data_IF_098527473669
#
_entry.id   IF_098527473669
#
_cell.length_a   1.000
_cell.length_b   1.000
_cell.length_c   1.000
_cell.angle_alpha   90.00
_cell.angle_beta   90.00
_cell.angle_gamma   90.00
#
_symmetry.space_group_name_H-M   'P 1'
#
loop_
_entity.id
_entity.type
_entity.pdbx_description
1 polymer ?
#
# COMPACT_ATOMS: atom_id res chain seq x y z
N UNK A 1 23.72 0.45 2.23
CA UNK A 1 23.14 1.59 1.29
C UNK A 1 21.80 1.20 1.12
N UNK A 2 21.00 2.48 1.33
CA UNK A 2 19.78 3.22 1.50
C UNK A 2 19.52 3.29 -0.03
N UNK A 3 17.92 3.09 -0.68
CA UNK A 3 17.58 3.22 -1.72
C UNK A 3 16.61 3.80 -1.41
N UNK A 4 15.71 5.02 -2.44
CA UNK A 4 14.51 5.12 -2.49
C UNK A 4 14.61 4.56 -4.10
N UNK A 5 12.95 3.93 -3.59
CA UNK A 5 12.65 2.84 -5.20
C UNK A 5 11.02 3.14 -5.15
N UNK A 6 9.99 3.20 -6.08
CA UNK A 6 8.58 3.32 -6.65
C UNK A 6 8.64 1.68 -6.58
N UNK A 7 7.55 1.46 -6.08
CA UNK A 7 7.11 0.15 -5.65
C UNK A 7 5.21 0.15 -6.44
N UNK A 8 4.71 -0.05 -7.44
CA UNK A 8 3.44 -0.29 -7.64
C UNK A 8 3.71 -1.71 -7.34
N UNK A 9 1.81 -1.98 -6.48
CA UNK A 9 1.59 -2.78 -6.37
C UNK A 9 -0.02 -2.91 -5.85
N UNK A 10 -1.08 -3.86 -5.32
CA UNK A 10 -2.14 -3.86 -5.49
C UNK A 10 -2.38 -4.00 -3.79
N UNK A 11 -3.37 -3.28 -3.42
CA UNK A 11 -3.91 -3.79 -1.89
C UNK A 11 -5.36 -4.06 -2.04
N UNK A 12 -5.86 -5.13 -1.30
CA UNK A 12 -7.22 -5.26 -0.93
C UNK A 12 -7.92 -4.19 0.07
N UNK A 13 -8.68 -3.35 -0.54
CA UNK A 13 -9.40 -2.85 0.75
C UNK A 13 -10.94 -3.41 0.87
N UNK A 14 -10.65 -4.03 2.17
CA UNK A 14 -11.77 -4.38 3.11
C UNK A 14 -13.21 -3.85 3.25
N UNK A 15 -14.14 -4.17 2.59
CA UNK A 15 -15.39 -3.20 2.52
C UNK A 15 -16.34 -2.48 4.09
N UNK A 16 -15.52 -3.11 4.92
CA UNK A 16 -16.03 -2.58 6.44
C UNK A 16 -15.22 -0.72 6.40
N UNK A 17 -14.50 -0.94 5.14
CA UNK A 17 -13.41 0.60 5.86
C UNK A 17 -13.31 1.27 4.75
N UNK A 18 -14.87 1.26 3.65
CA UNK A 18 -15.42 2.00 2.80
C UNK A 18 -15.86 3.23 3.33
N UNK A 19 -16.85 3.39 4.64
CA UNK A 19 -17.21 4.50 5.20
C UNK A 19 -16.40 5.42 5.82
N UNK A 20 -15.24 5.15 5.92
CA UNK A 20 -13.89 5.85 6.23
C UNK A 20 -13.33 6.81 5.21
N UNK A 21 -12.40 7.74 5.58
CA UNK A 21 -11.59 8.44 4.38
C UNK A 21 -10.51 7.14 3.47
N UNK A 22 -10.87 6.90 2.38
CA UNK A 22 -10.28 5.92 2.04
C UNK A 22 -8.57 5.81 1.74
N UNK A 23 -8.41 7.54 1.75
CA UNK A 23 -7.22 7.77 1.20
C UNK A 23 -6.32 7.55 2.53
N UNK A 24 -6.41 8.02 3.54
CA UNK A 24 -6.27 7.37 5.19
C UNK A 24 -6.05 6.08 5.11
N UNK A 25 -7.00 5.60 5.32
CA UNK A 25 -7.02 3.95 4.85
C UNK A 25 -6.13 3.22 3.96
N UNK A 26 -6.22 3.50 2.91
CA UNK A 26 -5.02 3.22 1.98
C UNK A 26 -3.59 3.49 2.48
N UNK A 27 -3.43 4.66 2.82
CA UNK A 27 -1.66 5.16 3.83
C UNK A 27 -1.85 4.10 4.52
N UNK A 28 -2.58 4.36 5.62
CA UNK A 28 -2.37 3.11 7.04
C UNK A 28 -2.36 1.64 6.35
N UNK A 29 -3.02 1.01 5.00
CA UNK A 29 -2.42 -0.40 4.93
C UNK A 29 -1.33 -0.44 4.41
N UNK A 30 -0.89 0.64 3.66
CA UNK A 30 0.62 0.42 2.92
C UNK A 30 1.54 0.77 4.11
N UNK A 31 1.41 1.30 4.91
CA UNK A 31 2.62 1.28 6.09
C UNK A 31 2.41 0.49 6.99
N UNK A 32 1.13 -0.39 7.30
CA UNK A 32 1.52 -1.94 7.93
C UNK A 32 2.13 -2.84 6.71
N UNK A 33 1.46 -2.70 5.67
CA UNK A 33 2.26 -4.19 5.02
C UNK A 33 3.54 -3.84 4.46
N UNK A 34 3.80 -2.81 4.24
CA UNK A 34 4.97 -2.76 3.60
C UNK A 34 6.26 -2.24 4.60
N UNK A 35 5.66 -1.45 5.79
CA UNK A 35 7.06 -1.05 6.50
C UNK A 35 7.55 -2.61 7.21
N UNK A 36 8.95 -2.43 7.09
CA UNK A 36 9.34 -4.02 7.83
C UNK A 36 9.38 -4.98 7.53
N UNK A 37 9.01 -4.68 6.45
CA UNK A 37 8.09 -6.21 5.24
C UNK A 37 10.04 -6.31 4.44
N UNK A 38 10.33 -7.79 4.24
CA UNK A 38 11.70 -8.29 3.16
C UNK A 38 10.84 -8.23 1.82
N UNK A 39 11.21 -7.51 0.59
CA UNK A 39 10.76 -8.56 -0.28
C UNK A 39 12.05 -8.80 -1.22
N UNK A 40 12.22 -10.00 -1.82
CA UNK A 40 13.31 -10.82 -2.27
C UNK A 40 13.65 -9.37 -3.62
N UNK A 41 13.32 -8.75 -4.14
CA UNK A 41 13.59 -7.87 -4.76
C UNK A 41 13.84 -6.03 -4.56
N UNK A 42 13.33 -6.23 -3.54
CA UNK A 42 13.80 -4.97 -2.91
C UNK A 42 14.40 -4.77 -1.54
N UNK A 43 14.78 -5.97 -1.13
CA UNK A 43 15.47 -6.06 0.36
C UNK A 43 14.49 -5.38 1.37
N UNK A 44 14.57 -4.94 2.88
CA UNK A 44 14.01 -4.33 3.84
C UNK A 44 13.12 -3.38 3.41
N UNK A 45 11.79 -2.97 3.91
CA UNK A 45 11.43 -1.60 3.51
C UNK A 45 11.23 -1.13 4.84
N UNK A 46 12.29 -0.06 4.85
CA UNK A 46 12.11 0.87 6.45
C UNK A 46 10.86 1.76 6.14
N UNK A 47 10.88 3.05 5.42
CA UNK A 47 9.72 3.69 5.30
C UNK A 47 9.00 3.77 3.67
N UNK A 48 7.61 3.89 4.04
CA UNK A 48 6.90 3.95 2.24
C UNK A 48 6.96 5.57 2.81
N UNK A 49 6.96 6.25 1.38
CA UNK A 49 6.55 7.95 1.64
C UNK A 49 5.66 7.82 0.64
N UNK A 50 4.86 9.02 0.13
CA UNK A 50 4.05 9.34 -1.23
C UNK A 50 3.37 8.06 -1.92
N UNK A 51 2.22 7.38 -1.14
CA UNK A 51 1.09 7.05 -1.65
C UNK A 51 0.00 7.52 -2.61
N UNK A 52 0.30 6.89 -3.64
CA UNK A 52 -0.64 7.52 -4.49
C UNK A 52 -1.46 6.70 -5.35
N UNK A 53 -2.54 6.50 -5.34
CA UNK A 53 -3.78 5.65 -5.89
C UNK A 53 -3.45 5.63 -7.42
N UNK A 54 -2.99 4.35 -8.32
CA UNK A 54 -2.51 4.06 -9.17
C UNK A 54 -4.37 3.88 -10.29
N UNK A 55 -4.45 4.49 -10.68
CA UNK A 55 -5.99 4.34 -11.19
C UNK A 55 -7.44 4.00 -10.65
N UNK A 56 -8.18 3.92 -11.35
CA UNK A 56 -9.79 3.14 -10.96
C UNK A 56 -9.48 1.87 -9.70
N UNK A 57 -10.01 2.11 -8.42
CA UNK A 57 -10.43 0.42 -7.88
C UNK A 57 -11.07 -0.60 -8.18
N UNK A 58 -11.35 -1.78 -8.63
CA UNK A 58 -11.62 -3.13 -9.17
C UNK A 58 -12.91 -3.28 -7.79
N UNK A 59 -14.03 -2.90 -7.73
CA UNK A 59 -14.87 -4.27 -6.65
C UNK A 59 -14.72 -5.92 -7.78
N UNK A 60 -13.96 -6.59 -6.63
CA UNK A 60 -13.85 -8.01 -7.18
C UNK A 60 -15.46 -8.32 -6.46
N UNK A 61 -16.47 -9.07 -7.54
CA UNK A 61 -17.08 -9.52 -6.78
C UNK A 61 -16.72 -11.04 -6.22
N UNK A 62 -17.26 -11.53 -5.17
CA UNK A 62 -17.43 -12.62 -4.97
C UNK A 62 -18.16 -13.54 -5.00
#
# INVERSE_FOLDING_TARGET
MYKMVTIEDTIRIPPHLFSEDLKKVVEDMVHKTFEGTYKKDYGVIVVTDKVEPVGEGIIIHG
#
